data_IF_907986689842
#
_entry.id   IF_907986689842
#
_cell.length_a   1.000
_cell.length_b   1.000
_cell.length_c   1.000
_cell.angle_alpha   90.00
_cell.angle_beta   90.00
_cell.angle_gamma   90.00
#
_symmetry.space_group_name_H-M   'P 1'
#
loop_
_entity.id
_entity.type
_entity.pdbx_description
1 polymer ?
#
# COMPACT_ATOMS: atom_id res chain seq x y z
N UNK A 1 -2.69 17.69 14.11
CA UNK A 1 -1.40 17.99 13.52
C UNK A 1 -0.71 18.60 14.52
N UNK A 2 1.17 17.96 14.18
CA UNK A 2 2.00 17.66 15.16
C UNK A 2 2.74 19.39 14.62
N UNK A 3 2.91 20.39 15.33
CA UNK A 3 3.49 21.71 15.07
C UNK A 3 5.23 21.10 15.65
N UNK A 4 6.29 21.86 14.83
CA UNK A 4 7.61 22.02 15.77
C UNK A 4 7.60 23.49 16.52
N UNK A 5 6.58 23.67 17.13
CA UNK A 5 6.51 24.74 18.60
C UNK A 5 7.59 24.96 19.73
N UNK A 6 8.79 25.42 19.04
CA UNK A 6 9.34 25.57 20.52
C UNK A 6 8.92 26.52 21.25
N UNK A 7 8.02 26.69 22.38
CA UNK A 7 8.34 27.42 23.59
C UNK A 7 7.65 26.18 24.68
N UNK A 8 8.53 26.36 25.47
CA UNK A 8 8.47 25.89 26.81
C UNK A 8 6.79 25.58 27.85
N UNK A 9 6.86 24.57 28.36
CA UNK A 9 5.71 24.10 29.16
C UNK A 9 6.12 22.20 28.87
N UNK A 10 6.65 21.56 29.48
CA UNK A 10 7.16 20.14 29.65
C UNK A 10 6.07 19.99 30.31
N UNK A 11 4.81 18.93 30.13
CA UNK A 11 4.36 17.68 31.09
C UNK A 11 4.66 16.20 30.85
N UNK A 12 4.79 15.08 31.75
CA UNK A 12 5.37 14.26 31.00
C UNK A 12 4.25 13.19 30.70
N UNK A 13 4.32 12.49 29.60
CA UNK A 13 3.25 11.76 29.71
C UNK A 13 3.21 11.33 27.95
N UNK A 14 4.05 11.93 27.34
CA UNK A 14 4.18 10.80 25.44
C UNK A 14 5.62 11.53 25.11
N UNK A 15 6.80 10.52 25.30
CA UNK A 15 7.67 10.52 24.59
C UNK A 15 7.79 9.67 23.50
N UNK A 16 7.11 9.85 22.36
CA UNK A 16 7.89 8.74 21.02
C UNK A 16 9.05 9.65 20.74
N UNK A 17 9.62 9.01 19.64
CA UNK A 17 11.01 9.09 19.21
C UNK A 17 11.45 10.01 18.49
N UNK A 18 10.70 11.14 18.22
CA UNK A 18 11.36 12.56 17.47
C UNK A 18 10.33 13.63 18.42
N UNK A 19 10.21 14.11 19.46
CA UNK A 19 9.81 15.60 19.65
C UNK A 19 8.84 16.23 19.31
N UNK A 20 7.36 15.25 18.78
CA UNK A 20 6.36 15.99 18.55
C UNK A 20 5.38 16.05 19.20
N UNK A 21 4.97 17.29 20.23
CA UNK A 21 3.67 17.22 20.66
C UNK A 21 2.54 17.56 19.82
N UNK A 22 1.54 17.22 19.74
CA UNK A 22 0.20 17.08 19.25
C UNK A 22 -0.15 18.74 19.50
N UNK A 23 -0.81 19.30 18.73
CA UNK A 23 -1.12 20.67 19.11
C UNK A 23 -2.30 20.87 20.06
N UNK A 24 -3.05 19.48 20.17
CA UNK A 24 -4.29 19.56 20.46
C UNK A 24 -4.07 18.77 21.69
N UNK A 25 -4.59 18.99 22.87
CA UNK A 25 -4.21 18.29 24.08
C UNK A 25 -5.28 18.33 25.32
N UNK A 26 -5.48 18.15 26.47
CA UNK A 26 -6.46 18.80 27.62
C UNK A 26 -6.25 19.85 27.61
N UNK A 27 -5.29 20.81 27.36
CA UNK A 27 -4.94 22.35 27.83
C UNK A 27 -5.74 23.08 26.46
N UNK A 28 -5.82 22.74 25.02
CA UNK A 28 -6.00 23.28 23.85
C UNK A 28 -6.90 22.27 22.99
N UNK A 29 -7.69 21.91 23.74
CA UNK A 29 -8.77 21.17 23.03
C UNK A 29 -9.11 20.76 21.27
N UNK A 30 -9.80 20.44 20.78
CA UNK A 30 -10.30 20.60 19.53
C UNK A 30 -12.00 21.30 19.19
N UNK A 31 -11.66 21.96 18.72
CA UNK A 31 -12.70 23.21 18.58
C UNK A 31 -14.04 22.25 17.42
N UNK A 32 -14.20 21.40 18.47
CA UNK A 32 -15.78 20.32 18.05
C UNK A 32 -16.99 19.43 18.65
N UNK A 33 -17.85 20.10 18.55
CA UNK A 33 -19.12 20.03 19.04
C UNK A 33 -18.94 17.93 18.89
N UNK A 34 -18.43 17.38 17.65
CA UNK A 34 -18.82 16.16 17.11
C UNK A 34 -17.63 15.34 16.54
N UNK A 35 -16.91 14.09 16.56
CA UNK A 35 -15.72 13.87 15.93
C UNK A 35 -16.02 12.38 15.77
N UNK A 36 -15.86 12.15 14.00
CA UNK A 36 -15.86 11.15 14.01
C UNK A 36 -14.47 10.28 12.89
N UNK A 37 -13.97 9.24 13.25
CA UNK A 37 -12.89 8.50 13.51
C UNK A 37 -13.46 7.27 12.73
N UNK A 38 -12.72 7.32 11.28
CA UNK A 38 -13.09 6.49 10.38
C UNK A 38 -11.25 5.69 10.71
N UNK A 39 -11.30 3.99 10.24
CA UNK A 39 -10.50 3.00 10.41
C UNK A 39 -9.74 2.97 11.50
N UNK A 40 -10.72 3.31 12.91
CA UNK A 40 -10.48 3.17 14.23
C UNK A 40 -10.05 1.93 14.82
N UNK A 41 -9.94 0.13 13.99
CA UNK A 41 -8.78 -0.75 14.14
C UNK A 41 -7.43 -0.35 13.66
N UNK A 42 -7.07 0.76 13.34
CA UNK A 42 -5.70 1.33 13.25
C UNK A 42 -5.04 1.88 14.09
N UNK A 43 -6.10 2.27 14.97
CA UNK A 43 -5.67 3.19 16.05
C UNK A 43 -5.36 2.66 17.54
N UNK A 44 -3.94 2.26 17.32
CA UNK A 44 -3.33 2.29 18.70
C UNK A 44 -3.59 3.37 20.12
N UNK A 45 -3.04 2.33 20.92
CA UNK A 45 -3.22 2.86 22.47
C UNK A 45 -2.57 4.39 22.56
N UNK A 46 -1.60 4.92 22.00
CA UNK A 46 -1.20 6.16 22.74
C UNK A 46 -1.63 7.43 21.28
N UNK A 47 -2.13 6.67 20.22
CA UNK A 47 -2.95 8.16 19.46
C UNK A 47 -4.02 8.20 19.63
N UNK A 48 -4.57 7.21 20.32
CA UNK A 48 -6.07 6.93 20.81
C UNK A 48 -6.09 7.91 22.24
N UNK A 49 -5.10 7.81 23.16
CA UNK A 49 -4.94 7.94 24.28
C UNK A 49 -4.58 9.86 23.70
N UNK A 50 -3.94 9.98 22.87
CA UNK A 50 -3.73 11.59 22.80
C UNK A 50 -5.25 12.48 21.91
N UNK A 51 -6.02 11.50 21.37
CA UNK A 51 -7.06 11.91 20.41
C UNK A 51 -8.21 11.91 21.63
N UNK A 52 -8.57 10.81 23.07
CA UNK A 52 -9.51 11.70 24.03
C UNK A 52 -8.79 12.59 24.98
N UNK A 53 -7.86 12.81 25.59
CA UNK A 53 -7.13 14.30 26.05
C UNK A 53 -7.86 15.40 25.11
N UNK A 54 -7.67 15.12 24.01
CA UNK A 54 -7.77 16.46 23.15
C UNK A 54 -9.26 17.22 23.00
N UNK A 55 -10.23 15.16 23.08
CA UNK A 55 -11.65 16.30 23.03
C UNK A 55 -12.09 16.95 23.88
N UNK A 56 -13.02 18.07 23.84
CA UNK A 56 -14.02 18.75 24.99
C UNK A 56 -14.77 17.25 25.16
N UNK A 57 -14.98 17.71 26.63
CA UNK A 57 -16.13 16.96 27.27
C UNK A 57 -17.45 16.50 27.16
N UNK A 58 -17.82 17.89 26.27
CA UNK A 58 -19.00 17.90 25.73
C UNK A 58 -18.93 17.32 23.98
N UNK A 59 -17.86 16.63 23.70
CA UNK A 59 -17.53 16.57 22.03
C UNK A 59 -18.19 14.57 22.15
N UNK A 60 -19.27 14.45 21.41
CA UNK A 60 -20.02 13.05 20.73
C UNK A 60 -18.57 12.51 19.66
N UNK A 61 -17.76 11.55 20.56
CA UNK A 61 -17.03 10.82 19.95
C UNK A 61 -17.35 9.32 19.22
N UNK A 62 -17.63 9.53 17.65
CA UNK A 62 -18.10 8.09 17.00
C UNK A 62 -16.74 7.45 15.93
N UNK A 63 -16.44 6.17 16.62
CA UNK A 63 -15.11 5.46 16.25
C UNK A 63 -15.87 4.39 15.08
N UNK A 64 -15.85 4.28 13.79
CA UNK A 64 -15.99 3.29 13.00
C UNK A 64 -14.90 2.65 12.39
N UNK A 65 -15.25 1.23 12.26
CA UNK A 65 -13.63 0.48 11.94
C UNK A 65 -14.11 -0.82 11.36
N UNK A 66 -13.38 -1.94 11.06
CA UNK A 66 -13.85 -3.38 11.23
C UNK A 66 -12.56 -3.83 12.60
N UNK A 67 -12.99 -4.96 13.03
CA UNK A 67 -12.60 -5.64 14.02
C UNK A 67 -11.92 -6.66 13.62
N UNK A 68 -12.12 -7.28 12.14
CA UNK A 68 -11.65 -8.32 11.37
C UNK A 68 -9.79 -7.49 10.88
N UNK A 69 -9.66 -6.60 10.65
CA UNK A 69 -8.90 -6.00 9.43
C UNK A 69 -7.51 -6.33 10.59
N UNK A 70 -6.59 -5.79 9.91
CA UNK A 70 -5.40 -6.37 10.95
C UNK A 70 -5.03 -4.80 12.25
N UNK A 71 -4.94 -5.34 13.23
CA UNK A 71 -4.61 -4.34 14.02
C UNK A 71 -3.93 -3.32 13.81
N UNK A 72 -3.88 -2.45 14.73
CA UNK A 72 -2.65 -1.11 14.88
C UNK A 72 -1.33 -1.74 14.74
N UNK A 73 -0.60 -1.03 13.72
CA UNK A 73 0.88 -1.55 14.33
C UNK A 73 1.60 -0.97 15.46
N UNK A 74 1.08 -0.06 16.00
CA UNK A 74 1.50 0.41 17.76
C UNK A 74 0.86 -0.56 18.84
N UNK A 75 1.80 -0.56 20.08
CA UNK A 75 0.94 -1.58 21.07
C UNK A 75 -0.37 -1.01 21.35
N UNK A 76 -0.99 -2.02 21.97
CA UNK A 76 -2.25 -2.33 22.10
C UNK A 76 -3.30 -1.76 20.77
N UNK A 77 -4.60 -2.10 21.15
CA UNK A 77 -5.75 -2.02 19.89
C UNK A 77 -6.74 -1.35 21.03
N UNK A 78 -7.15 0.47 21.04
CA UNK A 78 -8.19 0.66 21.07
C UNK A 78 -9.57 0.19 20.98
N UNK A 79 -9.86 0.33 20.22
CA UNK A 79 -11.18 -0.31 19.37
C UNK A 79 -11.37 -1.82 19.44
N UNK A 80 -10.38 -2.92 19.64
CA UNK A 80 -11.11 -3.93 19.69
C UNK A 80 -11.26 -4.44 21.28
N UNK A 81 -10.59 -3.46 22.44
CA UNK A 81 -11.02 -3.13 23.97
C UNK A 81 -12.05 -2.56 24.27
N UNK A 82 -12.55 -1.64 23.53
CA UNK A 82 -13.78 -0.70 23.64
C UNK A 82 -14.87 -1.83 23.05
N UNK A 83 -14.76 -2.64 21.80
CA UNK A 83 -16.03 -3.51 21.53
C UNK A 83 -15.80 -4.97 22.10
N UNK A 84 -14.57 -5.49 22.93
CA UNK A 84 -14.87 -6.64 23.70
C UNK A 84 -15.74 -5.88 25.33
N UNK A 85 -15.22 -5.00 25.95
CA UNK A 85 -15.23 -4.54 27.31
C UNK A 85 -16.90 -3.76 26.90
N UNK A 86 -17.59 -3.48 26.07
CA UNK A 86 -18.91 -2.64 25.94
C UNK A 86 -18.84 -1.37 26.80
N UNK A 87 -17.31 -0.66 26.65
CA UNK A 87 -17.13 0.51 27.39
C UNK A 87 -17.85 1.51 27.10
N UNK A 88 -18.26 1.57 25.46
CA UNK A 88 -19.49 2.38 24.78
C UNK A 88 -20.43 1.30 24.15
N UNK A 89 -22.09 2.45 23.70
CA UNK A 89 -22.30 2.09 22.61
C UNK A 89 -21.91 1.56 21.72
N UNK A 90 -22.48 0.10 21.04
CA UNK A 90 -21.77 -0.61 20.15
C UNK A 90 -22.57 -0.80 19.13
N UNK A 91 -22.67 -0.47 17.99
CA UNK A 91 -23.39 -0.80 17.04
C UNK A 91 -22.79 -1.89 15.77
N UNK A 92 -23.31 -3.17 15.55
CA UNK A 92 -22.46 -4.02 14.65
C UNK A 92 -23.27 -4.42 13.39
N UNK A 93 -22.90 -3.49 11.79
CA UNK A 93 -23.13 -3.54 10.85
C UNK A 93 -23.26 -4.96 10.00
N UNK A 94 -24.29 -5.84 10.09
CA UNK A 94 -24.31 -7.30 9.34
C UNK A 94 -24.56 -7.83 8.27
N UNK A 95 -25.43 -6.32 7.26
CA UNK A 95 -26.10 -6.69 6.33
C UNK A 95 -25.29 -6.14 4.95
N UNK A 96 -25.20 -6.98 4.20
CA UNK A 96 -24.46 -7.13 2.70
C UNK A 96 -25.57 -6.67 2.11
N UNK A 97 -25.09 -5.47 1.46
CA UNK A 97 -26.27 -4.92 0.14
C UNK A 97 -25.75 -5.54 -1.10
N UNK A 98 -27.12 -5.79 -2.23
CA UNK A 98 -27.65 -6.87 -3.03
C UNK A 98 -26.21 -7.11 -4.08
N UNK A 99 -25.91 -6.05 -4.21
CA UNK A 99 -24.87 -5.75 -5.00
C UNK A 99 -23.25 -6.79 -4.84
N UNK A 100 -23.20 -6.19 -3.33
CA UNK A 100 -21.66 -6.99 -2.65
C UNK A 100 -22.30 -8.39 -2.86
N UNK A 101 -23.08 -9.37 -2.08
CA UNK A 101 -23.45 -10.23 -2.46
C UNK A 101 -23.58 -11.45 -3.68
N UNK A 102 -22.72 -10.80 -5.01
CA UNK A 102 -22.20 -11.57 -6.30
C UNK A 102 -20.86 -11.32 -6.25
N UNK A 103 -20.62 -10.60 -5.57
CA UNK A 103 -18.63 -10.50 -5.83
C UNK A 103 -18.21 -11.92 -4.75
N UNK A 104 -17.19 -12.32 -5.38
CA UNK A 104 -16.42 -13.48 -5.02
C UNK A 104 -15.72 -12.99 -3.67
N UNK A 105 -15.13 -11.57 -4.42
CA UNK A 105 -14.49 -11.09 -2.90
C UNK A 105 -15.01 -11.01 -1.73
N UNK A 106 -16.12 -10.81 -1.76
CA UNK A 106 -16.65 -10.01 -0.21
C UNK A 106 -17.56 -11.80 -0.13
N UNK A 107 -17.50 -12.45 -0.69
CA UNK A 107 -18.17 -14.00 0.01
C UNK A 107 -16.72 -14.47 0.00
N UNK A 108 -15.66 -14.18 -0.31
CA UNK A 108 -14.19 -14.81 -0.10
C UNK A 108 -13.57 -14.30 1.69
N UNK A 109 -13.74 -12.68 1.71
CA UNK A 109 -13.41 -11.72 2.80
C UNK A 109 -14.83 -12.58 4.28
N UNK A 110 -15.97 -13.08 3.65
CA UNK A 110 -16.83 -13.30 4.85
C UNK A 110 -16.59 -14.94 5.32
N UNK A 111 -16.19 -15.73 4.29
CA UNK A 111 -15.54 -17.32 4.57
C UNK A 111 -14.17 -17.11 4.95
N UNK A 112 -13.23 -16.14 5.10
CA UNK A 112 -12.11 -16.14 5.90
C UNK A 112 -12.40 -15.55 7.44
N UNK A 113 -13.90 -14.56 7.66
CA UNK A 113 -13.84 -14.07 8.54
C UNK A 113 -14.32 -15.18 9.68
N UNK A 114 -15.53 -16.28 8.77
CA UNK A 114 -15.97 -17.42 9.46
C UNK A 114 -14.67 -18.54 10.09
N UNK A 115 -13.48 -18.21 9.46
CA UNK A 115 -12.81 -19.40 9.77
C UNK A 115 -12.58 -20.57 8.14
N UNK A 116 -13.40 -19.74 6.93
CA UNK A 116 -13.30 -21.27 5.91
C UNK A 116 -12.17 -20.48 5.09
N UNK A 117 -12.24 -21.67 4.33
CA UNK A 117 -11.22 -21.29 2.79
C UNK A 117 -12.39 -20.54 1.87
N UNK A 118 -11.93 -19.36 1.41
CA UNK A 118 -12.79 -18.76 0.16
C UNK A 118 -12.93 -19.38 -0.74
N UNK A 119 -13.74 -19.72 -1.35
CA UNK A 119 -13.73 -20.54 -2.75
C UNK A 119 -13.91 -19.71 -3.83
N UNK A 120 -12.42 -19.78 -4.39
CA UNK A 120 -11.80 -19.31 -5.92
C UNK A 120 -12.18 -20.14 -6.88
N UNK A 121 -12.33 -19.47 -7.81
CA UNK A 121 -11.88 -20.24 -9.26
C UNK A 121 -9.91 -20.24 -9.59
N UNK A 122 -9.64 -21.90 -10.04
CA UNK A 122 -8.65 -21.41 -9.64
C UNK A 122 -7.85 -21.53 -11.54
N UNK A 123 -6.72 -20.79 -11.64
CA UNK A 123 -6.19 -20.40 -12.67
C UNK A 123 -4.98 -21.48 -12.74
N UNK A 124 -4.35 -22.29 -13.33
CA UNK A 124 -3.05 -23.47 -13.30
C UNK A 124 -2.32 -22.22 -14.00
N UNK A 125 -0.88 -22.12 -13.59
CA UNK A 125 0.33 -21.38 -14.41
C UNK A 125 1.00 -22.03 -14.80
N UNK A 126 1.93 -21.98 -15.68
CA UNK A 126 2.74 -22.94 -15.95
C UNK A 126 4.06 -22.10 -16.25
N UNK A 127 5.10 -22.57 -15.97
CA UNK A 127 6.54 -22.06 -17.00
C UNK A 127 6.14 -21.64 -18.04
N UNK A 128 6.29 -23.04 -18.94
CA UNK A 128 6.31 -22.97 -20.24
C UNK A 128 5.07 -22.34 -21.07
N UNK A 129 3.92 -22.20 -20.56
CA UNK A 129 2.61 -21.87 -21.02
C UNK A 129 2.18 -20.94 -20.35
N UNK A 130 2.90 -19.88 -19.40
CA UNK A 130 1.79 -18.32 -18.85
C UNK A 130 0.82 -18.67 -18.29
N UNK A 131 -0.02 -17.37 -18.34
CA UNK A 131 -1.23 -17.39 -18.24
C UNK A 131 -1.69 -17.29 -19.59
N UNK A 132 -2.12 -18.63 -20.47
CA UNK A 132 -2.64 -18.78 -21.54
C UNK A 132 -3.91 -19.31 -21.19
N UNK A 133 -5.23 -18.93 -22.19
CA UNK A 133 -6.35 -19.51 -22.61
C UNK A 133 -6.95 -21.16 -22.34
N UNK A 134 -5.28 -21.86 -22.84
CA UNK A 134 -5.12 -23.29 -22.16
C UNK A 134 -5.77 -23.74 -21.01
N UNK A 135 -5.21 -22.42 -19.87
CA UNK A 135 -5.02 -22.43 -18.37
C UNK A 135 -6.23 -22.26 -18.13
N UNK A 136 -7.09 -21.39 -19.13
CA UNK A 136 -8.33 -20.64 -18.20
C UNK A 136 -9.24 -21.50 -17.70
N UNK A 137 -10.01 -21.32 -17.47
CA UNK A 137 -11.48 -21.86 -16.74
C UNK A 137 -12.46 -22.53 -17.85
N UNK A 138 -13.17 -22.86 -18.02
CA UNK A 138 -14.46 -23.14 -18.73
C UNK A 138 -15.23 -22.37 -19.62
N UNK A 139 -15.23 -21.28 -18.99
CA UNK A 139 -15.64 -20.02 -19.80
C UNK A 139 -14.30 -19.23 -20.43
N UNK A 140 -13.49 -20.19 -20.89
CA UNK A 140 -12.35 -19.10 -21.97
C UNK A 140 -11.92 -17.67 -21.84
N UNK A 141 -12.12 -17.25 -20.45
CA UNK A 141 -11.90 -15.95 -19.95
C UNK A 141 -10.57 -15.65 -18.86
N UNK A 142 -9.20 -15.63 -18.84
CA UNK A 142 -8.29 -15.61 -17.35
C UNK A 142 -8.70 -15.38 -15.87
N UNK A 143 -9.66 -14.40 -16.45
CA UNK A 143 -10.49 -13.78 -15.12
C UNK A 143 -12.15 -14.28 -15.19
N UNK A 144 -12.33 -15.05 -14.64
CA UNK A 144 -13.76 -15.30 -15.28
C UNK A 144 -14.79 -14.53 -14.04
N UNK A 145 -14.26 -13.69 -12.64
CA UNK A 145 -14.82 -13.45 -11.72
C UNK A 145 -13.97 -12.46 -11.32
N UNK A 146 -14.32 -11.62 -10.35
CA UNK A 146 -14.01 -10.42 -9.79
C UNK A 146 -12.83 -11.25 -8.54
N UNK A 147 -12.79 -12.46 -8.38
CA UNK A 147 -12.29 -13.16 -7.43
C UNK A 147 -11.11 -14.42 -8.51
N UNK A 148 -10.25 -14.65 -8.23
CA UNK A 148 -9.27 -15.81 -8.55
C UNK A 148 -8.18 -16.07 -8.02
N UNK A 149 -7.98 -17.53 -7.98
CA UNK A 149 -6.95 -18.22 -7.41
C UNK A 149 -5.88 -18.56 -8.51
N UNK A 150 -4.64 -18.00 -8.38
CA UNK A 150 -3.40 -18.31 -9.45
C UNK A 150 -2.28 -19.58 -8.56
N UNK A 151 -2.90 -21.02 -9.18
CA UNK A 151 -1.79 -21.59 -8.60
C UNK A 151 -0.38 -21.82 -9.63
N UNK A 152 0.37 -21.92 -8.35
CA UNK A 152 2.00 -21.94 -9.29
C UNK A 152 2.58 -23.02 -8.43
N UNK A 153 3.10 -23.99 -9.31
CA UNK A 153 3.43 -25.27 -8.85
C UNK A 153 4.70 -25.44 -8.06
N UNK A 154 5.58 -24.06 -7.95
CA UNK A 154 6.26 -24.07 -6.78
C UNK A 154 6.88 -22.58 -6.52
N UNK A 155 7.02 -22.81 -5.44
CA UNK A 155 7.22 -21.06 -4.84
C UNK A 155 8.15 -20.35 -5.11
N UNK A 156 9.05 -20.91 -5.75
CA UNK A 156 10.23 -20.15 -6.52
C UNK A 156 9.62 -19.68 -7.78
N UNK A 157 8.60 -20.12 -8.11
CA UNK A 157 8.02 -19.47 -9.58
C UNK A 157 7.61 -18.35 -9.64
N UNK A 158 6.96 -18.46 -7.87
CA UNK A 158 5.99 -16.84 -7.89
C UNK A 158 6.18 -15.57 -8.33
N UNK A 159 7.51 -15.21 -8.21
CA UNK A 159 7.78 -14.34 -8.98
C UNK A 159 7.41 -14.05 -10.45
N UNK A 160 7.85 -15.07 -11.12
CA UNK A 160 7.87 -15.38 -12.79
C UNK A 160 6.31 -15.25 -12.85
N UNK A 161 5.59 -15.78 -12.31
CA UNK A 161 3.88 -16.01 -12.39
C UNK A 161 3.20 -14.37 -12.42
N UNK A 162 3.89 -13.80 -11.20
CA UNK A 162 3.24 -12.59 -10.70
C UNK A 162 3.50 -11.59 -12.10
N UNK A 163 4.73 -11.57 -12.46
CA UNK A 163 5.48 -11.01 -14.49
C UNK A 163 4.28 -11.32 -15.17
N UNK A 164 4.08 -12.23 -15.22
CA UNK A 164 2.71 -12.69 -16.28
C UNK A 164 1.41 -12.01 -15.89
N UNK A 165 0.96 -12.15 -14.59
CA UNK A 165 -0.19 -12.12 -14.41
C UNK A 165 -0.54 -10.82 -14.22
N UNK A 166 0.70 -9.91 -14.12
CA UNK A 166 0.16 -8.13 -13.96
C UNK A 166 -0.03 -7.76 -15.54
N UNK A 167 1.15 -8.72 -16.17
CA UNK A 167 0.79 -8.10 -17.86
C UNK A 167 -0.50 -8.55 -18.63
N UNK A 168 -1.14 -9.42 -17.95
CA UNK A 168 -1.95 -9.87 -18.61
C UNK A 168 -2.90 -8.98 -18.24
N UNK A 169 -3.27 -8.20 -17.00
CA UNK A 169 -4.16 -7.51 -16.11
C UNK A 169 -3.81 -6.14 -16.89
N UNK A 170 -2.90 -5.85 -17.43
CA UNK A 170 -2.42 -4.06 -17.46
C UNK A 170 -1.92 -3.82 -18.73
N UNK A 171 -1.45 -5.01 -19.50
CA UNK A 171 -0.18 -4.90 -20.88
C UNK A 171 -0.75 -5.64 -22.12
N UNK A 172 -1.52 -7.25 -22.06
CA UNK A 172 -1.59 -7.42 -22.99
C UNK A 172 -3.12 -6.86 -23.90
N UNK A 173 -3.52 -6.93 -25.12
CA UNK A 173 -4.53 -6.98 -25.85
C UNK A 173 -5.97 -7.01 -25.52
N UNK A 174 -6.62 -5.66 -24.74
CA UNK A 174 -7.64 -5.97 -24.52
C UNK A 174 -7.60 -6.06 -22.75
N UNK A 175 -6.31 -5.98 -22.19
CA UNK A 175 -5.97 -5.62 -20.59
C UNK A 175 -7.17 -4.97 -19.67
N UNK A 176 -8.05 -5.65 -18.91
CA UNK A 176 -8.88 -4.96 -18.08
C UNK A 176 -8.86 -3.51 -17.21
N UNK A 177 -7.41 -3.61 -16.90
CA UNK A 177 -6.92 -2.22 -15.95
C UNK A 177 -6.25 -1.55 -16.71
N UNK A 178 -5.90 -0.40 -16.22
CA UNK A 178 -4.86 0.13 -16.82
C UNK A 178 -3.69 0.13 -15.63
N UNK A 179 -2.78 0.04 -16.01
CA UNK A 179 -1.21 0.10 -15.06
C UNK A 179 -1.60 0.35 -13.58
N UNK A 180 -1.85 1.42 -13.23
CA UNK A 180 -2.13 2.14 -12.21
C UNK A 180 -3.78 2.09 -11.73
N UNK A 181 -3.83 0.87 -12.13
CA UNK A 181 -5.49 0.66 -11.56
C UNK A 181 -4.63 -0.39 -10.63
N UNK A 182 -3.57 -1.03 -11.20
CA UNK A 182 -3.35 -2.34 -10.46
C UNK A 182 -2.28 -2.64 -9.10
N UNK A 183 -2.71 -2.99 -8.46
CA UNK A 183 -1.58 -3.13 -7.25
C UNK A 183 -0.80 -4.03 -6.63
N UNK A 184 0.14 -4.40 -6.44
CA UNK A 184 0.82 -5.93 -5.68
C UNK A 184 0.72 -5.86 -4.55
N UNK A 185 0.39 -6.96 -3.55
CA UNK A 185 0.57 -6.85 -2.09
C UNK A 185 1.24 -7.87 -2.12
N UNK A 186 2.24 -7.99 -0.99
CA UNK A 186 2.75 -9.30 -0.18
C UNK A 186 2.65 -8.93 1.19
N UNK A 187 2.74 -10.34 1.82
CA UNK A 187 3.02 -9.87 3.30
C UNK A 187 4.38 -9.48 4.21
N UNK A 188 5.62 -9.32 3.13
CA UNK A 188 6.23 -9.35 4.02
C UNK A 188 7.02 -8.30 2.77
N UNK A 189 8.56 -7.82 3.89
CA UNK A 189 9.72 -6.49 2.41
C UNK A 189 10.94 -7.77 1.96
N UNK A 190 11.01 -9.01 2.79
CA UNK A 190 12.36 -9.40 2.74
C UNK A 190 11.81 -10.93 1.92
N UNK A 191 12.61 -11.19 1.35
CA UNK A 191 12.40 -13.00 1.04
C UNK A 191 12.38 -12.71 -0.61
N UNK A 192 12.22 -13.90 -1.33
CA UNK A 192 12.58 -14.49 -3.03
C UNK A 192 10.91 -13.70 -3.48
N UNK A 193 9.60 -13.73 -2.53
CA UNK A 193 8.80 -12.78 -2.60
C UNK A 193 8.20 -11.73 -1.89
N UNK A 194 9.05 -11.44 -1.36
CA UNK A 194 8.92 -10.18 -0.52
C UNK A 194 8.66 -8.84 -1.41
N UNK A 195 8.38 -7.41 -1.10
CA UNK A 195 8.19 -6.33 -1.65
C UNK A 195 9.77 -5.56 -2.40
N UNK A 196 10.64 -6.13 -1.92
CA UNK A 196 12.02 -5.42 -2.01
C UNK A 196 12.44 -6.53 -3.84
N UNK A 197 12.33 -7.78 -3.59
CA UNK A 197 12.48 -8.28 -4.70
C UNK A 197 11.38 -7.74 -5.84
N UNK A 198 9.73 -8.30 -5.43
CA UNK A 198 9.11 -8.28 -6.81
C UNK A 198 8.93 -6.47 -7.16
N UNK A 199 9.18 -5.71 -6.52
CA UNK A 199 9.34 -4.03 -7.02
C UNK A 199 10.42 -4.12 -7.88
N UNK A 200 11.81 -5.03 -7.86
CA UNK A 200 13.08 -4.72 -8.94
C UNK A 200 12.06 -5.06 -9.87
N UNK A 201 11.83 -6.63 -9.96
CA UNK A 201 10.87 -7.10 -10.71
C UNK A 201 9.89 -6.34 -11.68
N UNK A 202 8.92 -5.94 -10.86
CA UNK A 202 7.81 -5.26 -11.76
C UNK A 202 8.15 -3.80 -12.22
N UNK A 203 9.16 -3.20 -11.96
CA UNK A 203 9.93 -1.71 -12.26
C UNK A 203 10.57 -2.13 -13.57
N UNK A 204 10.99 -3.35 -14.05
CA UNK A 204 11.68 -3.71 -15.03
C UNK A 204 10.44 -3.63 -16.28
N UNK A 205 9.33 -4.69 -15.77
CA UNK A 205 8.07 -4.90 -16.05
C UNK A 205 7.44 -3.65 -17.12
N UNK A 206 7.43 -2.94 -16.12
CA UNK A 206 6.45 -1.41 -16.44
C UNK A 206 7.38 -1.01 -17.48
N UNK A 207 8.60 -0.53 -17.33
CA UNK A 207 9.39 0.07 -18.26
C UNK A 207 9.55 -0.29 -19.29
N UNK A 208 10.01 -1.61 -19.58
CA UNK A 208 9.98 -2.45 -20.81
C UNK A 208 8.92 -2.25 -21.74
N UNK A 209 7.42 -2.01 -20.88
CA UNK A 209 6.33 -2.16 -21.77
C UNK A 209 5.87 -0.84 -22.21
N UNK A 210 6.09 0.11 -21.38
CA UNK A 210 6.25 1.47 -21.70
C UNK A 210 6.92 1.91 -23.00
N UNK A 211 8.27 1.56 -22.97
CA UNK A 211 8.95 1.74 -24.25
C UNK A 211 8.87 1.03 -25.24
N UNK A 212 7.68 0.06 -25.25
CA UNK A 212 7.36 -0.75 -26.26
C UNK A 212 6.15 0.24 -27.04
N UNK A 213 5.41 0.81 -25.74
CA UNK A 213 4.23 1.82 -26.53
C UNK A 213 4.17 3.09 -27.14
N UNK A 214 6.07 3.62 -26.69
CA UNK A 214 6.31 4.84 -26.96
C UNK A 214 7.27 5.36 -28.57
N UNK A 215 7.12 4.24 -29.60
CA UNK A 215 8.24 4.24 -30.23
C UNK A 215 8.16 3.13 -31.92
N UNK A 216 8.29 4.21 -32.69
CA UNK A 216 7.91 3.22 -34.21
C UNK A 216 9.19 2.23 -34.14
N UNK A 217 9.08 1.33 -35.41
CA UNK A 217 10.38 0.35 -35.91
C UNK A 217 10.81 -0.38 -34.66
N UNK A 218 10.73 -1.94 -35.12
CA UNK A 218 10.48 -3.12 -34.28
C UNK A 218 11.89 -3.62 -33.87
N UNK A 219 12.33 -3.90 -33.24
CA UNK A 219 13.19 -5.63 -33.06
C UNK A 219 12.62 -5.97 -31.51
N UNK A 220 11.80 -7.07 -31.66
CA UNK A 220 11.43 -7.29 -30.17
C UNK A 220 12.70 -8.34 -30.08
N UNK A 221 13.09 -7.64 -29.13
CA UNK A 221 14.55 -8.56 -28.17
C UNK A 221 13.76 -9.55 -27.27
N UNK A 222 14.32 -10.80 -27.06
CA UNK A 222 13.63 -11.72 -26.82
C UNK A 222 13.70 -11.45 -25.00
N UNK A 223 12.87 -11.28 -24.59
CA UNK A 223 12.79 -11.54 -22.86
C UNK A 223 13.41 -12.73 -22.32
N UNK A 224 14.96 -12.09 -21.93
CA UNK A 224 15.41 -12.91 -20.91
C UNK A 224 15.56 -12.38 -19.38
N UNK A 225 14.97 -12.68 -18.32
CA UNK A 225 14.90 -12.94 -16.93
C UNK A 225 16.54 -12.70 -15.90
N UNK A 226 17.03 -11.87 -16.90
CA UNK A 226 18.68 -12.08 -16.35
C UNK A 226 18.55 -11.13 -15.43
N UNK A 227 18.54 -11.23 -14.19
CA UNK A 227 18.85 -10.07 -13.13
C UNK A 227 19.90 -9.73 -13.54
N UNK A 228 20.14 -7.93 -13.77
CA UNK A 228 21.18 -7.53 -14.18
C UNK A 228 21.73 -6.77 -12.74
N UNK A 229 22.54 -7.42 -12.75
CA UNK A 229 23.18 -7.05 -10.75
C UNK A 229 24.59 -5.67 -11.37
N UNK A 230 24.02 -4.36 -11.76
CA UNK A 230 24.88 -3.59 -11.76
C UNK A 230 24.92 -2.19 -11.15
N UNK A 231 25.01 -2.42 -9.54
CA UNK A 231 25.99 -1.94 -9.14
C UNK A 231 26.22 -1.69 -8.08
N UNK A 232 27.54 -2.68 -7.63
CA UNK A 232 28.29 -2.88 -6.38
C UNK A 232 28.93 -1.84 -6.00
N UNK A 233 28.27 -1.25 -4.91
CA UNK A 233 28.29 -0.46 -3.70
C UNK A 233 27.12 -0.54 -2.78
N UNK A 234 27.25 -1.30 -1.99
CA UNK A 234 26.87 -1.07 -0.46
C UNK A 234 26.58 -2.46 0.06
N UNK A 235 26.77 -2.65 0.77
CA UNK A 235 26.49 -4.31 2.20
C UNK A 235 25.19 -4.14 2.26
N UNK A 236 24.40 -3.05 1.52
CA UNK A 236 23.05 -2.87 2.22
C UNK A 236 22.29 -2.84 1.01
N UNK A 237 21.73 -4.15 0.04
CA UNK A 237 20.60 -4.12 -0.72
C UNK A 237 20.86 -3.46 -1.99
N UNK A 238 20.15 -4.05 -3.06
CA UNK A 238 20.15 -4.08 -4.38
C UNK A 238 20.01 -2.23 -4.70
N UNK A 239 21.36 -2.01 -5.62
CA UNK A 239 20.88 -0.24 -6.09
C UNK A 239 19.87 0.03 -6.18
N UNK A 240 19.06 0.67 -5.95
CA UNK A 240 17.92 1.35 -6.82
C UNK A 240 18.55 2.45 -7.73
N UNK A 241 18.04 2.00 -8.94
CA UNK A 241 18.11 2.68 -10.40
C UNK A 241 16.56 3.37 -10.65
N UNK A 242 16.54 4.53 -10.06
CA UNK A 242 15.20 5.70 -10.02
C UNK A 242 14.97 6.34 -11.72
N UNK A 243 13.93 5.69 -11.70
CA UNK A 243 13.59 6.16 -13.44
C UNK A 243 12.62 7.08 -13.12
N UNK A 244 12.15 8.26 -14.36
CA UNK A 244 11.16 9.38 -14.24
C UNK A 244 10.04 7.98 -14.35
N UNK A 245 8.95 8.22 -14.19
CA UNK A 245 7.56 7.22 -13.69
C UNK A 245 7.60 5.80 -13.08
N UNK A 246 8.45 5.84 -12.07
CA UNK A 246 8.51 5.22 -11.55
C UNK A 246 7.85 5.47 -9.83
N UNK A 247 6.64 4.53 -9.47
CA UNK A 247 5.66 4.46 -8.41
C UNK A 247 6.52 4.57 -6.97
N UNK A 248 6.43 5.45 -6.16
CA UNK A 248 7.16 5.53 -4.61
C UNK A 248 6.43 5.67 -3.54
N UNK A 249 6.14 5.33 -2.46
CA UNK A 249 6.22 5.03 -1.20
C UNK A 249 6.79 6.26 -0.10
N UNK A 250 6.50 7.27 0.42
CA UNK A 250 6.54 7.79 1.66
C UNK A 250 6.92 6.96 3.22
N UNK A 251 7.89 6.59 3.35
CA UNK A 251 8.00 5.80 4.55
C UNK A 251 8.61 6.40 5.60
N UNK A 252 8.39 7.83 5.73
CA UNK A 252 9.03 8.31 7.16
C UNK A 252 7.52 10.03 7.09
N UNK A 253 7.44 10.25 8.10
CA UNK A 253 6.51 11.25 7.85
C UNK A 253 7.29 12.68 7.71
N UNK A 254 7.42 13.35 6.60
CA UNK A 254 7.79 14.79 6.17
C UNK A 254 6.84 16.05 6.41
N UNK A 255 6.50 16.54 7.30
CA UNK A 255 5.67 17.45 8.13
C UNK A 255 6.20 18.97 7.09
N UNK A 256 7.60 19.15 7.04
CA UNK A 256 8.24 20.55 5.53
C UNK A 256 7.42 20.16 4.35
N UNK A 257 7.33 18.49 4.03
CA UNK A 257 6.81 18.32 2.37
C UNK A 257 5.29 18.03 2.32
N UNK A 258 4.58 18.01 3.38
CA UNK A 258 3.02 17.65 3.58
C UNK A 258 2.83 16.11 2.96
N UNK A 259 3.93 15.66 3.33
CA UNK A 259 3.77 14.12 2.97
C UNK A 259 4.41 13.11 4.10
N UNK A 260 3.12 11.79 4.19
CA UNK A 260 3.16 11.86 4.84
C UNK A 260 3.29 9.74 4.68
N UNK A 261 3.66 8.78 6.17
CA UNK A 261 4.31 7.69 5.75
C UNK A 261 2.90 6.79 4.90
N UNK A 262 3.05 6.20 3.93
CA UNK A 262 1.93 5.42 3.21
C UNK A 262 1.49 6.18 1.97
N UNK A 263 1.95 7.48 2.27
CA UNK A 263 1.47 8.45 0.81
C UNK A 263 2.36 7.95 -0.29
N UNK A 264 1.58 7.45 -1.28
CA UNK A 264 1.93 6.96 -3.00
C UNK A 264 2.49 8.47 -3.73
N UNK A 265 3.09 8.52 -4.63
CA UNK A 265 3.87 9.35 -5.35
C UNK A 265 4.13 8.33 -6.58
N UNK A 266 4.59 9.92 -7.49
CA UNK A 266 5.44 9.55 -9.01
C UNK A 266 6.82 9.95 -8.89
N UNK A 267 7.38 9.84 -9.41
CA UNK A 267 8.89 9.78 -9.83
C UNK A 267 8.46 10.72 -11.48
N UNK A 268 8.45 12.34 -11.13
CA UNK A 268 8.14 13.11 -12.50
C UNK A 268 9.51 13.67 -13.22
N UNK A 269 10.76 13.72 -12.58
CA UNK A 269 11.97 13.80 -12.70
C UNK A 269 13.14 12.70 -12.00
N UNK A 270 14.21 12.71 -12.82
CA UNK A 270 15.58 12.47 -12.00
C UNK A 270 16.84 13.21 -12.24
N UNK A 271 17.14 13.40 -11.55
CA UNK A 271 18.59 14.20 -11.91
C UNK A 271 19.84 13.88 -11.25
N UNK A 272 20.85 14.16 -12.37
CA UNK A 272 22.32 14.27 -11.57
C UNK A 272 23.54 15.32 -11.80
N UNK A 273 23.41 15.40 -10.56
CA UNK A 273 24.25 16.68 -10.79
C UNK A 273 25.47 17.15 -9.83
N UNK A 274 26.08 18.27 -10.02
CA UNK A 274 26.98 18.31 -8.75
C UNK A 274 26.96 17.47 -6.99
N UNK A 275 25.75 17.71 -6.51
CA UNK A 275 25.32 17.63 -5.28
C UNK A 275 25.05 16.07 -5.25
N UNK A 276 24.89 15.34 -6.69
CA UNK A 276 24.48 13.84 -6.05
C UNK A 276 23.12 14.14 -7.30
N UNK A 277 22.41 12.80 -6.61
CA UNK A 277 21.34 12.27 -7.01
C UNK A 277 20.16 13.02 -6.96
N UNK A 278 19.02 13.43 -7.33
CA UNK A 278 17.92 14.47 -7.16
C UNK A 278 16.93 13.79 -7.80
N UNK A 279 15.77 13.80 -7.31
CA UNK A 279 14.53 13.64 -7.57
C UNK A 279 13.05 14.19 -7.08
N UNK A 280 12.54 14.57 -8.17
CA UNK A 280 11.39 15.19 -8.40
C UNK A 280 10.21 14.08 -8.21
N UNK A 281 9.34 14.09 -7.04
CA UNK A 281 8.03 13.16 -6.97
C UNK A 281 6.98 14.11 -6.78
N UNK A 282 5.67 13.90 -7.34
CA UNK A 282 4.91 14.45 -7.84
C UNK A 282 3.81 13.13 -6.86
N UNK A 283 3.13 13.87 -5.69
CA UNK A 283 2.07 13.39 -5.12
C UNK A 283 0.72 14.10 -5.45
N UNK A 284 -0.23 12.53 -5.58
CA UNK A 284 -1.94 13.27 -6.38
C UNK A 284 -2.50 14.04 -5.09
N UNK A 285 -2.55 14.08 -3.93
CA UNK A 285 -3.52 14.45 -2.96
C UNK A 285 -2.87 16.23 -2.67
N UNK A 286 -1.46 16.53 -3.45
CA UNK A 286 -1.24 17.78 -3.44
C UNK A 286 -1.32 18.40 -4.60
N UNK A 287 -1.47 17.69 -5.72
CA UNK A 287 -1.63 18.72 -7.19
C UNK A 287 -2.88 19.90 -7.28
N UNK A 288 -4.09 19.42 -6.18
CA UNK A 288 -5.21 20.78 -5.68
C UNK A 288 -4.29 22.05 -4.65
N UNK A 289 -3.36 21.37 -4.05
CA UNK A 289 -3.06 22.49 -2.67
C UNK A 289 -2.21 23.96 -2.78
N UNK A 290 -3.00 25.00 -2.82
CA UNK A 290 -2.42 26.00 -3.35
C UNK A 290 -1.17 26.44 -2.62
N UNK A 291 0.12 26.88 -3.13
CA UNK A 291 1.17 27.21 -2.65
C UNK A 291 0.92 28.70 -2.05
N UNK A 292 1.75 28.82 -0.73
CA UNK A 292 1.75 30.32 -0.10
C UNK A 292 2.36 30.74 -1.51
N UNK A 293 1.72 32.08 -2.02
CA UNK A 293 1.93 32.66 -2.94
C UNK A 293 1.21 32.55 -4.29
N UNK A 294 0.01 31.64 -4.40
CA UNK A 294 -0.94 31.59 -5.17
C UNK A 294 -0.54 30.84 -7.17
N UNK A 295 0.78 29.75 -6.72
CA UNK A 295 0.88 29.41 -7.79
C UNK A 295 0.36 27.87 -7.19
N UNK A 296 0.41 26.86 -8.31
CA UNK A 296 0.11 24.62 -7.95
C UNK A 296 1.88 24.82 -8.75
N UNK A 297 2.18 23.85 -7.84
CA UNK A 297 3.29 23.44 -7.75
C UNK A 297 2.86 21.60 -8.48
N UNK A 298 1.77 21.63 -8.87
CA UNK A 298 1.76 20.07 -9.56
C UNK A 298 1.70 19.36 -8.14
N UNK A 299 2.05 19.35 -6.96
CA UNK A 299 2.00 18.48 -5.78
C UNK A 299 3.78 17.89 -5.54
N UNK A 300 4.63 18.24 -6.69
CA UNK A 300 5.93 18.07 -6.96
C UNK A 300 6.77 18.08 -5.57
N UNK A 301 7.53 17.34 -4.70
CA UNK A 301 8.53 17.60 -4.09
C UNK A 301 9.82 16.84 -4.33
N UNK A 302 10.89 17.36 -4.28
CA UNK A 302 11.97 17.30 -4.20
C UNK A 302 12.92 16.37 -2.76
N UNK A 303 13.38 15.29 -3.34
CA UNK A 303 14.54 14.68 -2.64
C UNK A 303 15.79 14.41 -3.21
N UNK A 304 16.55 14.83 -2.03
CA UNK A 304 18.10 14.85 -2.23
C UNK A 304 18.66 13.98 -1.15
N UNK A 305 19.81 13.47 -1.28
CA UNK A 305 20.79 13.33 0.00
C UNK A 305 20.14 12.29 0.86
N UNK A 306 20.09 12.64 1.84
CA UNK A 306 18.92 11.23 2.93
C UNK A 306 17.70 11.28 2.77
N UNK A 307 17.48 12.17 2.43
CA UNK A 307 16.14 12.13 1.94
C UNK A 307 15.23 11.12 1.05
N UNK A 308 16.62 10.83 0.04
CA UNK A 308 16.06 9.58 -0.44
C UNK A 308 15.83 8.33 0.05
N UNK A 309 16.14 7.98 0.89
CA UNK A 309 16.28 6.88 2.05
C UNK A 309 14.75 6.89 2.55
N UNK A 310 14.14 7.89 2.09
CA UNK A 310 12.86 7.76 3.20
C UNK A 310 11.57 7.33 1.48
N UNK A 311 12.42 7.02 0.89
CA UNK A 311 11.23 6.71 -0.41
C UNK A 311 11.40 5.18 -0.59
N UNK A 312 10.69 4.34 -1.14
CA UNK A 312 10.40 2.93 -1.85
C UNK A 312 10.01 3.28 -2.58
N UNK A 313 10.26 2.10 -3.94
CA UNK A 313 9.26 1.48 -4.85
C UNK A 313 7.77 1.33 -4.04
N UNK A 314 6.60 1.45 -5.15
CA UNK A 314 5.52 1.02 -4.86
C UNK A 314 4.64 0.37 -5.54
N UNK A 315 5.32 -0.46 -6.53
CA UNK A 315 4.89 -1.17 -6.78
C UNK A 315 4.25 -2.54 -6.32
N UNK A 316 4.48 -2.89 -5.77
CA UNK A 316 4.56 -4.17 -4.61
C UNK A 316 4.62 -3.35 -3.19
N UNK A 317 3.76 -3.39 -2.49
CA UNK A 317 3.60 -2.81 -0.89
C UNK A 317 3.12 -4.01 0.08
N UNK A 318 3.55 -3.81 1.20
CA UNK A 318 2.89 -4.78 2.00
C UNK A 318 1.83 -4.49 2.69
N UNK A 319 0.63 -5.43 3.15
CA UNK A 319 -1.07 -5.83 3.32
C UNK A 319 -1.08 -4.32 4.35
N UNK A 320 0.21 -4.84 5.12
CA UNK A 320 -0.36 -3.23 6.12
C UNK A 320 -0.10 -1.95 6.19
N UNK A 321 0.54 -1.84 4.37
CA UNK A 321 0.82 -0.28 4.33
C UNK A 321 -0.06 -0.49 2.93
N UNK A 322 -1.44 -0.98 2.60
CA UNK A 322 -2.42 -0.61 2.14
C UNK A 322 -3.48 -1.04 3.05
N UNK A 323 -3.46 -1.08 3.98
CA UNK A 323 -4.61 -0.26 5.44
C UNK A 323 -5.19 1.27 4.80
N UNK A 324 -6.46 1.35 4.91
CA UNK A 324 -7.31 2.27 4.49
C UNK A 324 -7.00 2.85 3.37
N UNK A 325 -6.36 1.96 2.22
CA UNK A 325 -5.98 2.10 0.98
C UNK A 325 -7.03 0.94 -0.15
N UNK A 326 -7.53 1.22 -0.76
CA UNK A 326 -8.84 0.81 -2.08
C UNK A 326 -7.64 0.73 -3.59
N UNK A 327 -8.09 -0.16 -4.31
CA UNK A 327 -7.68 -0.25 -5.67
C UNK A 327 -8.38 -1.13 -6.29
N UNK A 328 -8.66 -0.68 -7.59
CA UNK A 328 -9.70 -1.64 -8.79
C UNK A 328 -9.60 -2.89 -8.66
N UNK A 329 -7.69 -3.21 -8.73
CA UNK A 329 -7.35 -4.60 -8.98
C UNK A 329 -6.20 -4.58 -8.06
N UNK A 330 -6.36 -6.09 -7.07
CA UNK A 330 -4.71 -6.58 -6.46
C UNK A 330 -4.89 -7.74 -6.91
N UNK A 331 -3.19 -8.11 -6.41
CA UNK A 331 -2.62 -9.39 -7.18
C UNK A 331 -1.84 -9.32 -5.54
N UNK A 332 -2.34 -10.51 -4.73
CA UNK A 332 -1.96 -10.65 -3.14
C UNK A 332 -1.32 -11.92 -3.60
N UNK A 333 0.72 -11.35 -3.35
CA UNK A 333 1.39 -12.80 -3.24
C UNK A 333 1.46 -13.06 -1.95
N UNK A 334 0.58 -14.82 -1.86
CA UNK A 334 0.53 -15.90 -0.83
C UNK A 334 1.52 -17.17 -1.65
N UNK A 335 3.16 -17.50 -0.49
CA UNK A 335 4.08 -18.21 -0.32
C UNK A 335 3.93 -18.58 0.86
N UNK A 336 4.19 -19.88 0.92
CA UNK A 336 4.40 -21.19 1.74
C UNK A 336 5.55 -20.03 2.77
N UNK A 337 6.54 -19.68 2.08
CA UNK A 337 7.69 -18.62 3.03
C UNK A 337 7.26 -17.91 3.85
N UNK A 338 5.99 -17.47 3.53
CA UNK A 338 5.61 -16.02 4.72
C UNK A 338 4.63 -16.22 5.61
N UNK A 339 4.91 -17.94 5.80
CA UNK A 339 3.85 -18.77 7.13
C UNK A 339 3.99 -18.11 7.89
N UNK A 340 4.91 -17.79 8.35
CA UNK A 340 5.10 -16.72 9.81
C UNK A 340 3.72 -15.00 9.91
N UNK A 341 3.48 -14.77 8.43
CA UNK A 341 2.46 -13.29 8.55
C UNK A 341 1.51 -14.29 7.70
N UNK A 342 1.32 -15.40 7.29
CA UNK A 342 0.20 -16.13 6.87
C UNK A 342 -0.95 -15.90 7.82
N UNK A 343 -1.75 -15.07 8.36
CA UNK A 343 -2.96 -15.39 8.73
C UNK A 343 -4.10 -14.82 8.73
N UNK A 344 -5.22 -15.06 8.97
CA UNK A 344 -6.83 -14.89 8.54
C UNK A 344 -6.68 -13.46 8.31
N UNK A 345 -6.41 -12.48 9.30
CA UNK A 345 -6.59 -11.00 9.18
C UNK A 345 -6.04 -10.65 8.09
N UNK A 346 -4.81 -10.77 7.93
CA UNK A 346 -3.87 -10.80 7.00
C UNK A 346 -4.27 -10.89 5.56
N UNK A 347 -5.08 -12.10 5.64
CA UNK A 347 -6.24 -12.27 3.94
C UNK A 347 -7.22 -11.38 3.61
N UNK A 348 -7.94 -11.02 5.10
CA UNK A 348 -9.39 -10.98 5.19
C UNK A 348 -8.95 -8.88 4.65
N UNK A 349 -7.77 -8.10 5.28
CA UNK A 349 -7.72 -7.35 4.72
C UNK A 349 -7.08 -7.10 3.55
#
# INVERSE_FOLDING_TARGET
>A
RGTKDDQAGAFPGSRSDAGLAFQHHALNPLEADALLVDEASMLGLGVGHALLEALPPTCQLVLVGDEDQLPSVGPGGLFGALLATRAAPVVDLRQVFRQAARSRIVAGALAVREGLTPQFENVEWTPDGGLSAAHAPASGSLFPADAVLVRVPSPALVPLALGDVVQSLCFDPGAPFAPDDVQVLAPQRVGPSGTRELNALLQQLFHARQASAGGETGEEAPFSFALHPSSANSSKGVARAWQAGDRVLQTVNCYEKNVFNGDQGRIARVSHGDAGLALEVAFPHLEAQPLEGGGVDGGLRTYVGASLQELEWAYAITVHKAQGSEFPAIVLVLNPQHRHMLDRRLLYT
#
